data_IF_259928818372
#
_entry.id   IF_259928818372
#
_cell.length_a   1.000
_cell.length_b   1.000
_cell.length_c   1.000
_cell.angle_alpha   90.00
_cell.angle_beta   90.00
_cell.angle_gamma   90.00
#
_symmetry.space_group_name_H-M   'P 1'
#
loop_
_entity.id
_entity.type
_entity.pdbx_description
1 polymer ?
#
# COMPACT_ATOMS: atom_id res chain seq x y z
N UNK A 1 -7.16 4.46 19.24
CA UNK A 1 -7.18 5.15 17.92
C UNK A 1 -7.97 4.32 17.57
N UNK A 2 -7.74 2.91 17.00
CA UNK A 2 -8.92 2.29 15.71
C UNK A 2 -10.12 2.49 16.08
N UNK A 3 -10.57 2.73 17.47
CA UNK A 3 -12.02 2.64 17.79
C UNK A 3 -13.13 3.81 17.02
N UNK A 4 -12.05 4.34 16.52
CA UNK A 4 -12.82 5.57 15.82
C UNK A 4 -13.17 4.91 14.23
N UNK A 5 -12.56 4.28 14.39
CA UNK A 5 -13.18 3.09 12.58
C UNK A 5 -13.65 2.10 12.65
N UNK A 6 -14.09 1.56 13.91
CA UNK A 6 -14.14 0.25 14.46
C UNK A 6 -14.97 0.09 15.46
N UNK A 7 -15.85 -0.18 15.84
CA UNK A 7 -17.18 -0.37 17.10
C UNK A 7 -16.52 -1.82 17.71
N UNK A 8 -16.81 -2.71 16.86
CA UNK A 8 -16.91 -4.00 17.29
C UNK A 8 -15.64 -4.70 17.85
N UNK A 9 -15.82 -5.13 19.24
CA UNK A 9 -14.76 -5.49 20.19
C UNK A 9 -14.23 -6.25 19.30
N UNK A 10 -14.24 -7.79 18.89
CA UNK A 10 -13.96 -8.38 18.15
C UNK A 10 -13.36 -8.23 17.25
N UNK A 11 -13.35 -7.80 16.26
CA UNK A 11 -12.95 -6.56 15.36
C UNK A 11 -11.57 -5.90 15.44
N UNK A 12 -11.84 -5.19 16.88
CA UNK A 12 -10.54 -4.91 17.67
C UNK A 12 -9.39 -5.41 17.67
N UNK A 13 -9.78 -6.54 18.36
CA UNK A 13 -9.08 -7.51 19.01
C UNK A 13 -8.05 -8.29 17.99
N UNK A 14 -9.09 -8.48 16.87
CA UNK A 14 -8.21 -9.27 15.74
C UNK A 14 -7.58 -8.47 14.76
N UNK A 15 -7.93 -6.92 14.47
CA UNK A 15 -6.87 -5.52 13.99
C UNK A 15 -5.60 -6.10 14.90
N UNK A 16 -5.61 -5.45 16.10
CA UNK A 16 -4.72 -5.80 17.35
C UNK A 16 -3.66 -6.96 17.53
N UNK A 17 -3.94 -8.16 16.58
CA UNK A 17 -3.12 -9.49 16.24
C UNK A 17 -2.11 -9.19 15.34
N UNK A 18 -1.61 -10.47 15.16
CA UNK A 18 -0.20 -10.52 14.40
C UNK A 18 0.63 -9.38 14.57
N UNK A 19 1.45 -10.02 13.52
CA UNK A 19 2.86 -9.25 13.53
C UNK A 19 3.22 -7.75 13.65
N UNK A 20 1.96 -7.21 12.97
CA UNK A 20 1.88 -5.46 13.21
C UNK A 20 0.68 -5.05 14.49
N UNK A 21 0.15 -5.97 14.88
CA UNK A 21 -0.68 -5.74 15.74
C UNK A 21 -0.40 -4.38 16.76
N UNK A 22 0.66 -4.43 17.30
CA UNK A 22 0.75 -3.34 17.64
C UNK A 22 0.99 -2.07 17.15
N UNK A 23 1.36 -1.84 16.11
CA UNK A 23 1.11 -0.47 15.33
C UNK A 23 0.25 0.11 14.81
N UNK A 24 -1.05 -1.12 14.98
CA UNK A 24 -2.72 -1.11 14.09
C UNK A 24 -3.19 0.48 14.73
N UNK A 25 -2.83 1.16 15.97
CA UNK A 25 -3.52 2.14 16.60
C UNK A 25 -2.52 3.13 15.91
N UNK A 26 -1.15 3.35 15.54
CA UNK A 26 -0.56 4.32 14.68
C UNK A 26 -0.60 4.56 13.14
N UNK A 27 -1.46 3.21 12.90
CA UNK A 27 -1.83 3.19 11.48
C UNK A 27 -3.09 3.83 11.42
N UNK A 28 -4.18 3.48 12.37
CA UNK A 28 -5.65 4.24 12.07
C UNK A 28 -5.33 5.87 12.65
N UNK A 29 -4.01 6.16 13.84
CA UNK A 29 -3.97 7.42 14.10
C UNK A 29 -3.17 8.41 12.57
N UNK A 30 -2.59 7.60 11.84
CA UNK A 30 -1.71 7.99 10.48
C UNK A 30 -3.07 8.70 9.58
N UNK A 31 -3.78 7.38 9.41
CA UNK A 31 -5.22 7.97 8.48
C UNK A 31 -5.84 9.28 8.81
N UNK A 32 -5.79 9.10 10.08
CA UNK A 32 -6.36 10.10 10.81
C UNK A 32 -6.16 11.54 10.37
N UNK A 33 -4.51 11.51 10.41
CA UNK A 33 -3.93 12.70 10.58
C UNK A 33 -3.91 13.58 8.76
N UNK A 34 -3.93 11.93 7.79
CA UNK A 34 -3.91 12.48 6.58
C UNK A 34 -4.84 13.04 5.75
N UNK A 35 -6.57 12.77 7.03
CA UNK A 35 -7.97 13.17 6.19
C UNK A 35 -8.56 12.45 5.83
N UNK A 36 -8.43 10.67 5.85
CA UNK A 36 -8.47 9.88 5.47
C UNK A 36 -10.05 9.55 5.46
N UNK A 37 -10.76 9.56 4.38
CA UNK A 37 -12.11 9.22 4.92
C UNK A 37 -12.34 7.94 5.29
N UNK A 38 -13.62 7.67 6.71
CA UNK A 38 -13.34 6.72 7.14
C UNK A 38 -13.93 5.40 6.47
N UNK A 39 -14.37 5.09 5.50
CA UNK A 39 -14.86 4.37 4.08
C UNK A 39 -13.41 3.72 3.59
N UNK A 40 -12.54 4.41 3.30
CA UNK A 40 -11.52 4.60 2.91
C UNK A 40 -9.96 3.74 3.36
N UNK A 41 -9.83 4.39 5.26
CA UNK A 41 -9.26 4.08 6.24
C UNK A 41 -9.70 2.62 6.26
N UNK A 42 -11.02 2.50 6.57
CA UNK A 42 -11.52 1.17 7.23
C UNK A 42 -11.02 0.07 6.27
N UNK A 43 -10.63 0.06 5.04
CA UNK A 43 -10.52 -0.59 3.93
C UNK A 43 -8.92 -1.29 4.14
N UNK A 44 -8.01 -0.10 4.24
CA UNK A 44 -6.02 -0.15 4.30
C UNK A 44 -6.05 -0.54 5.24
N UNK A 45 -7.11 -0.82 6.38
CA UNK A 45 -6.55 -1.13 8.32
C UNK A 45 -6.82 -2.43 7.89
N UNK A 46 -8.00 -2.68 6.80
CA UNK A 46 -9.04 -4.18 6.97
C UNK A 46 -7.43 -4.92 6.16
N UNK A 47 -6.75 -4.31 5.29
CA UNK A 47 -5.90 -5.21 4.21
C UNK A 47 -4.64 -5.05 5.05
N UNK A 48 -4.15 -4.12 5.73
CA UNK A 48 -2.83 -4.58 6.60
C UNK A 48 -3.07 -5.20 7.52
N UNK A 49 -4.48 -5.63 8.58
CA UNK A 49 -4.24 -6.61 9.35
C UNK A 49 -4.52 -8.06 8.62
N UNK A 50 -5.18 -8.26 7.67
CA UNK A 50 -5.09 -9.12 6.93
C UNK A 50 -3.57 -10.17 6.73
N UNK A 51 -3.04 -8.69 6.07
CA UNK A 51 -0.99 -8.81 6.30
C UNK A 51 -0.88 -9.42 7.42
N UNK A 52 -0.90 -9.04 8.38
CA UNK A 52 -0.63 -8.71 9.71
C UNK A 52 -1.00 -10.09 10.19
N UNK A 53 -2.10 -10.90 10.13
CA UNK A 53 -2.19 -12.13 10.26
C UNK A 53 -1.28 -13.20 9.53
N UNK A 54 -1.14 -13.17 8.17
CA UNK A 54 -0.35 -13.60 7.21
C UNK A 54 1.27 -13.77 7.74
N UNK A 55 1.30 -12.66 8.05
CA UNK A 55 2.75 -13.08 8.51
C UNK A 55 3.08 -13.00 10.54
N UNK A 56 2.21 -13.03 10.57
CA UNK A 56 2.18 -13.55 12.06
C UNK A 56 2.72 -15.35 12.04
N UNK A 57 1.69 -15.85 11.01
CA UNK A 57 2.68 -17.38 10.30
C UNK A 57 4.14 -17.48 10.30
N UNK A 58 4.64 -16.42 9.64
CA UNK A 58 5.89 -16.43 9.37
C UNK A 58 7.29 -16.45 10.42
N UNK A 59 6.70 -15.06 10.76
CA UNK A 59 7.55 -14.08 11.52
C UNK A 59 7.47 -13.79 12.93
N UNK A 60 6.18 -14.08 13.44
CA UNK A 60 5.64 -13.82 14.77
C UNK A 60 5.97 -11.83 14.75
N UNK A 61 7.44 -11.95 15.97
CA UNK A 61 7.55 -10.67 16.64
C UNK A 61 8.46 -9.75 15.51
N UNK A 62 9.37 -10.57 15.33
CA UNK A 62 10.34 -10.48 14.17
C UNK A 62 10.51 -9.88 13.35
N UNK A 63 10.88 -8.35 12.51
CA UNK A 63 10.75 -8.01 11.38
C UNK A 63 10.36 -8.52 10.64
N UNK A 64 9.37 -8.01 9.72
CA UNK A 64 9.20 -8.73 8.78
C UNK A 64 10.23 -8.28 7.34
N UNK A 65 10.80 -9.81 7.01
CA UNK A 65 11.27 -9.62 5.72
C UNK A 65 10.46 -9.22 4.71
N UNK A 66 11.19 -9.03 3.24
CA UNK A 66 10.43 -8.57 1.92
C UNK A 66 9.76 -9.69 1.20
N UNK A 67 10.27 -10.73 1.50
CA UNK A 67 10.33 -12.32 1.01
C UNK A 67 8.38 -12.56 1.46
N UNK A 68 8.45 -12.25 2.63
CA UNK A 68 6.94 -12.78 3.17
C UNK A 68 5.82 -11.51 2.58
N UNK A 69 6.42 -10.55 2.38
CA UNK A 69 5.82 -9.18 1.54
C UNK A 69 5.43 -9.84 0.01
N UNK A 70 6.66 -10.00 -0.16
CA UNK A 70 6.56 -10.77 -2.17
C UNK A 70 5.19 -12.20 -1.96
N UNK A 71 5.61 -13.00 -0.89
CA UNK A 71 4.80 -14.23 -1.35
C UNK A 71 3.18 -14.62 -0.52
N UNK A 72 3.29 -12.89 -0.11
CA UNK A 72 1.99 -12.10 0.62
C UNK A 72 1.03 -11.48 -0.74
N UNK A 73 1.86 -11.00 -1.61
CA UNK A 73 1.39 -10.53 -2.94
C UNK A 73 1.17 -11.61 -3.84
N UNK A 74 2.06 -12.58 -3.71
CA UNK A 74 1.53 -13.32 -5.24
C UNK A 74 0.30 -14.25 -4.79
N UNK A 75 -0.49 -14.43 -3.43
CA UNK A 75 -1.43 -15.17 -3.27
C UNK A 75 -2.39 -14.41 -4.15
N UNK A 76 -2.79 -12.95 -4.36
CA UNK A 76 -3.58 -12.51 -5.51
C UNK A 76 -3.40 -12.55 -6.64
N UNK A 77 -4.69 -13.95 -7.12
CA UNK A 77 -4.71 -14.35 -8.89
C UNK A 77 -4.57 -13.02 -9.76
N UNK A 78 -5.20 -11.82 -9.07
CA UNK A 78 -5.65 -10.34 -10.08
C UNK A 78 -4.95 -9.53 -9.55
N UNK A 79 -4.57 -8.38 -10.83
CA UNK A 79 -3.82 -7.43 -9.89
C UNK A 79 -4.43 -6.02 -9.42
N UNK A 80 -5.90 -5.97 -9.30
CA UNK A 80 -6.28 -4.84 -8.57
C UNK A 80 -6.65 -5.05 -7.06
N UNK A 81 -6.80 -6.29 -6.43
CA UNK A 81 -6.87 -6.76 -5.40
C UNK A 81 -4.72 -6.94 -4.55
N UNK A 82 -4.07 -7.32 -5.70
CA UNK A 82 -3.03 -7.24 -5.05
C UNK A 82 -2.07 -5.63 -5.16
N UNK A 83 -2.12 -5.15 -5.92
CA UNK A 83 -2.10 -2.88 -6.02
C UNK A 83 -2.24 -3.04 -4.77
N UNK A 84 -4.13 -3.06 -4.22
CA UNK A 84 -4.44 -2.76 -3.25
C UNK A 84 -4.06 -2.87 -2.06
N UNK A 85 -3.62 -4.23 -1.86
CA UNK A 85 -2.57 -4.45 -0.53
C UNK A 85 -1.33 -4.26 -0.74
N UNK A 86 -0.40 -3.65 -1.85
CA UNK A 86 0.85 -3.42 -1.88
C UNK A 86 0.51 -1.55 -1.51
N UNK A 87 -0.50 -0.94 -2.19
CA UNK A 87 -0.76 0.19 -1.51
C UNK A 87 -0.89 0.67 0.03
N UNK A 88 -1.48 -0.83 0.68
CA UNK A 88 -1.82 -0.34 2.48
C UNK A 88 -0.38 -1.07 2.84
N UNK A 89 0.07 -1.79 2.81
CA UNK A 89 1.64 -2.27 2.80
C UNK A 89 2.50 -0.68 2.90
N UNK A 90 2.55 -0.36 1.95
CA UNK A 90 2.94 1.31 1.56
C UNK A 90 3.13 1.96 2.98
N UNK A 91 2.00 2.22 3.20
CA UNK A 91 1.25 3.18 4.66
C UNK A 91 2.08 2.12 5.59
N UNK A 92 1.82 0.65 6.04
CA UNK A 92 2.60 0.34 6.60
C UNK A 92 4.26 0.46 6.96
N UNK A 93 5.13 0.41 5.99
CA UNK A 93 6.33 0.89 5.92
C UNK A 93 6.71 2.13 6.22
N UNK A 94 5.70 3.13 5.89
CA UNK A 94 5.75 4.33 5.94
C UNK A 94 6.07 5.08 7.79
N UNK A 95 4.62 4.31 8.39
CA UNK A 95 4.36 4.48 9.75
C UNK A 95 5.35 3.39 11.06
N UNK A 96 5.66 2.36 10.49
CA UNK A 96 6.63 1.68 11.11
C UNK A 96 7.67 0.79 10.39
N UNK A 97 8.74 1.19 9.92
CA UNK A 97 9.66 1.15 9.14
C UNK A 97 10.38 0.02 9.70
N UNK A 98 10.56 0.47 11.47
CA UNK A 98 11.47 -0.87 12.15
C UNK A 98 10.45 -2.51 12.12
N UNK A 99 9.37 -2.59 11.92
CA UNK A 99 8.74 -3.76 11.39
C UNK A 99 9.15 -4.28 10.18
N UNK A 100 9.67 -3.50 9.56
CA UNK A 100 10.33 -4.33 7.69
C UNK A 100 11.72 -4.23 7.67
N UNK A 101 12.03 -4.98 7.37
CA UNK A 101 13.68 -5.18 7.29
C UNK A 101 14.03 -4.79 5.58
N UNK A 102 14.41 -4.25 5.27
CA UNK A 102 14.31 -3.72 3.75
C UNK A 102 15.52 -4.89 3.47
N UNK A 103 15.36 -5.67 2.62
CA UNK A 103 16.08 -6.50 1.74
C UNK A 103 16.99 -4.86 1.47
N UNK A 104 18.46 -5.11 0.87
CA UNK A 104 19.06 -4.51 0.01
C UNK A 104 18.51 -4.67 -0.78
N UNK A 105 18.09 -3.38 -1.85
CA UNK A 105 17.61 -3.19 -2.72
C UNK A 105 17.20 -4.40 -3.77
N UNK A 106 16.37 -4.99 -3.80
CA UNK A 106 15.71 -6.30 -4.90
C UNK A 106 15.61 -4.54 -5.82
N UNK A 107 16.33 -4.28 -6.45
CA UNK A 107 15.47 -3.36 -7.74
C UNK A 107 14.34 -3.83 -8.29
N UNK A 108 12.95 -3.87 -8.00
CA UNK A 108 11.97 -3.95 -8.50
C UNK A 108 11.74 -2.79 -9.41
N UNK A 109 12.23 -3.36 -10.43
CA UNK A 109 12.36 -2.87 -11.57
C UNK A 109 11.27 -2.99 -11.93
N UNK A 110 10.07 -2.45 -11.34
CA UNK A 110 8.62 -1.44 -11.76
C UNK A 110 9.14 -0.60 -12.51
N UNK A 111 8.66 -0.98 -13.65
CA UNK A 111 9.48 -0.06 -15.11
C UNK A 111 8.80 1.53 -14.66
N UNK A 112 7.40 1.57 -14.21
CA UNK A 112 6.90 2.71 -14.00
C UNK A 112 7.35 3.74 -12.38
N UNK A 113 8.17 2.93 -11.75
CA UNK A 113 8.47 3.52 -10.76
C UNK A 113 8.99 5.10 -10.55
N UNK A 114 10.02 4.90 -11.10
CA UNK A 114 10.78 6.37 -11.68
C UNK A 114 9.60 7.34 -12.26
N UNK A 115 8.78 6.80 -13.65
CA UNK A 115 7.43 7.96 -13.72
C UNK A 115 6.63 8.32 -13.02
N UNK A 116 6.02 7.40 -12.61
CA UNK A 116 5.04 7.83 -10.89
C UNK A 116 5.64 8.48 -9.97
N UNK A 117 6.51 8.46 -9.57
CA UNK A 117 7.31 9.40 -8.63
C UNK A 117 7.66 10.74 -9.23
N UNK A 118 7.88 10.82 -10.01
CA UNK A 118 7.54 12.23 -10.96
C UNK A 118 6.87 12.81 -11.17
N UNK A 119 5.65 11.87 -11.53
CA UNK A 119 3.98 12.34 -11.54
C UNK A 119 3.91 12.42 -10.11
N UNK A 120 4.30 12.19 -9.18
CA UNK A 120 3.37 12.26 -7.56
C UNK A 120 4.12 13.57 -6.97
N UNK A 121 5.48 13.96 -7.57
CA UNK A 121 5.81 15.01 -7.68
C UNK A 121 5.13 16.11 -7.83
N UNK A 122 5.48 16.01 -9.55
CA UNK A 122 4.48 17.09 -10.13
C UNK A 122 3.00 17.76 -9.61
N UNK A 123 2.22 16.53 -9.21
CA UNK A 123 0.59 16.56 -8.55
C UNK A 123 0.93 17.29 -7.45
N UNK A 124 1.94 16.75 -6.46
CA UNK A 124 2.22 17.72 -5.76
C UNK A 124 2.81 18.97 -5.72
N UNK A 125 3.63 19.65 -6.31
CA UNK A 125 4.66 20.83 -6.57
C UNK A 125 3.53 21.97 -7.55
N UNK A 126 2.90 21.02 -8.62
CA UNK A 126 2.23 22.07 -9.44
C UNK A 126 1.04 22.15 -9.10
N UNK A 127 0.44 21.02 -8.77
CA UNK A 127 -0.98 20.66 -8.75
C UNK A 127 -1.86 20.94 -6.99
N UNK A 128 -0.91 21.17 -6.14
CA UNK A 128 -1.03 21.28 -4.75
C UNK A 128 -1.90 20.55 -4.11
N UNK A 129 -1.47 18.87 -4.90
CA UNK A 129 -2.71 17.98 -4.49
C UNK A 129 -2.46 17.46 -3.05
N UNK A 130 -3.38 17.02 -2.14
CA UNK A 130 -3.43 16.46 -0.75
C UNK A 130 -3.05 15.21 -1.17
N UNK A 131 -1.70 14.40 -0.30
CA UNK A 131 -1.40 12.95 -0.43
C UNK A 131 -2.28 12.27 -1.19
N UNK A 132 -3.41 12.01 0.01
CA UNK A 132 -4.18 11.00 -0.38
C UNK A 132 -5.08 11.21 -1.89
N UNK A 133 -5.02 12.40 -2.36
CA UNK A 133 -5.69 12.82 -4.14
C UNK A 133 -4.39 12.29 -4.70
N UNK A 134 -3.34 12.45 -4.18
CA UNK A 134 -2.27 11.87 -5.51
C UNK A 134 -2.11 10.39 -5.66
N UNK A 135 -2.20 9.78 -4.29
CA UNK A 135 -2.47 8.05 -4.34
C UNK A 135 -3.68 7.65 -5.08
N UNK A 136 -4.44 8.33 -4.84
CA UNK A 136 -5.68 7.67 -5.81
C UNK A 136 -5.24 8.41 -7.54
N UNK A 137 -4.57 9.10 -7.42
CA UNK A 137 -4.03 9.05 -9.03
C UNK A 137 -2.90 8.30 -9.43
N UNK A 138 -2.23 7.95 -8.55
CA UNK A 138 -1.39 6.84 -8.59
C UNK A 138 -1.68 5.32 -8.79
N UNK A 139 -2.40 5.57 -8.15
CA UNK A 139 -2.95 4.71 -8.65
C UNK A 139 -3.92 4.02 -9.58
N UNK A 140 -4.44 5.29 -10.13
CA UNK A 140 -5.19 5.52 -11.42
C UNK A 140 -3.87 4.73 -12.49
N UNK A 141 -2.70 5.84 -12.41
CA UNK A 141 -2.00 6.04 -13.55
C UNK A 141 -1.08 4.39 -13.74
N UNK A 142 -1.08 3.93 -12.33
CA UNK A 142 -0.35 2.21 -12.32
C UNK A 142 -1.14 1.45 -13.35
N UNK A 143 -2.78 1.88 -12.83
CA UNK A 143 -3.33 0.73 -13.92
C UNK A 143 -3.48 1.30 -15.08
N UNK A 144 -3.62 2.12 -15.96
CA UNK A 144 -3.61 2.49 -17.32
C UNK A 144 -2.48 2.42 -17.63
N UNK A 145 -1.05 2.53 -17.00
CA UNK A 145 -0.10 1.52 -17.61
C UNK A 145 0.25 0.26 -17.92
N UNK A 146 -0.33 -0.52 -16.91
CA UNK A 146 -0.48 -1.85 -16.36
C UNK A 146 -1.80 -2.07 -18.08
N UNK A 147 -2.83 -1.79 -18.09
CA UNK A 147 -3.29 -1.49 -19.48
C UNK A 147 -3.10 -1.33 -20.63
N UNK A 148 -2.35 -0.28 -20.28
CA UNK A 148 -1.11 0.02 -21.99
C UNK A 148 -0.65 -0.93 -22.60
N UNK A 149 0.14 -1.36 -21.16
CA UNK A 149 1.20 -2.56 -21.88
C UNK A 149 0.93 -3.93 -21.82
N UNK A 150 -0.96 -4.39 -21.33
CA UNK A 150 -1.33 -5.02 -22.23
C UNK A 150 -1.86 -5.39 -23.62
N UNK A 151 -1.87 -3.94 -23.97
CA UNK A 151 -3.24 -3.75 -24.70
C UNK A 151 -2.23 -3.16 -26.19
N UNK A 152 -1.00 -2.68 -25.70
CA UNK A 152 -0.27 -2.05 -26.47
C UNK A 152 1.31 -2.79 -26.44
N UNK A 153 1.52 -4.11 -26.60
CA UNK A 153 2.77 -4.19 -26.67
C UNK A 153 4.05 -3.86 -27.25
N UNK A 154 5.43 -3.12 -26.46
CA UNK A 154 6.40 -2.93 -27.25
C UNK A 154 6.36 -1.31 -27.96
N UNK A 155 4.60 -0.76 -27.70
CA UNK A 155 4.86 0.60 -27.85
C UNK A 155 5.43 1.62 -26.32
N UNK A 156 5.68 3.03 -27.05
CA UNK A 156 6.23 3.55 -26.04
C UNK A 156 4.71 4.64 -25.57
N UNK A 157 5.14 4.86 -24.29
CA UNK A 157 3.96 5.92 -24.10
C UNK A 157 3.66 7.53 -24.83
N UNK A 158 5.25 7.75 -24.86
CA UNK A 158 5.03 8.77 -25.83
C UNK A 158 4.05 8.60 -27.42
N UNK A 159 3.88 7.95 -27.70
CA UNK A 159 3.33 7.60 -29.09
C UNK A 159 1.97 7.93 -28.70
N UNK A 160 1.17 8.06 -27.58
CA UNK A 160 -0.19 8.89 -27.47
C UNK A 160 0.06 10.08 -27.34
N UNK A 161 1.16 10.81 -27.85
CA UNK A 161 1.52 12.27 -27.21
C UNK A 161 1.43 12.81 -28.74
N UNK A 162 0.87 12.21 -29.77
CA UNK A 162 1.60 12.47 -31.18
C UNK A 162 0.33 12.22 -31.65
#
# INVERSE_FOLDING_TARGET
MLEFYFSYCGVLKRLRSGALGGEMDRLAEHFFTLGYKRASAKIYLSRIARFSQFAATRCGRMPIHQDVVDSYLCTFTTDSPRIGAASALGHARRVAPERFIASPPKVDDDPDTPLLTSFSDYLRKVRGLEPKTREGVLLGGRRFLDWFRHHHPGQDLEALTA
#
